data_IF_494809840095
#
_entry.id   IF_494809840095
#
_cell.length_a   1.000
_cell.length_b   1.000
_cell.length_c   1.000
_cell.angle_alpha   90.00
_cell.angle_beta   90.00
_cell.angle_gamma   90.00
#
_symmetry.space_group_name_H-M   'P 1'
#
loop_
_entity.id
_entity.type
_entity.pdbx_description
1 polymer ?
#
# COMPACT_ATOMS: atom_id res chain seq x y z
N UNK A 1 -17.55 27.52 -8.83
CA UNK A 1 -16.73 27.11 -8.41
C UNK A 1 -16.28 27.45 -6.69
N UNK A 2 -17.39 28.27 -5.94
CA UNK A 2 -16.89 28.54 -4.70
C UNK A 2 -17.05 26.73 -3.49
N UNK A 3 -18.39 26.28 -3.91
CA UNK A 3 -18.87 25.11 -3.19
C UNK A 3 -17.56 24.24 -3.96
N UNK A 4 -17.07 23.75 -5.08
CA UNK A 4 -16.35 23.10 -5.69
C UNK A 4 -14.92 23.25 -4.96
N UNK A 5 -14.53 24.15 -4.55
CA UNK A 5 -13.12 24.37 -3.56
C UNK A 5 -13.92 23.80 -2.05
N UNK A 6 -14.83 24.28 -1.19
CA UNK A 6 -15.40 23.73 -0.31
C UNK A 6 -15.33 22.20 -0.08
N UNK A 7 -15.74 21.54 -1.51
CA UNK A 7 -16.27 20.07 -1.69
C UNK A 7 -14.49 19.63 -1.20
N UNK A 8 -13.72 20.11 -2.02
CA UNK A 8 -12.13 19.78 -2.34
C UNK A 8 -11.46 19.79 -1.03
N UNK A 9 -11.85 20.99 -0.17
CA UNK A 9 -11.03 21.36 0.95
C UNK A 9 -11.85 20.36 1.83
N UNK A 10 -13.13 20.06 1.91
CA UNK A 10 -13.82 19.32 3.27
C UNK A 10 -13.61 17.66 2.48
N UNK A 11 -13.15 17.06 1.78
CA UNK A 11 -12.71 15.65 1.43
C UNK A 11 -11.10 15.80 1.79
N UNK A 12 -10.25 16.54 1.19
CA UNK A 12 -9.10 16.66 1.37
C UNK A 12 -8.83 16.79 3.56
N UNK A 13 -9.69 17.89 3.96
CA UNK A 13 -9.55 17.68 5.39
C UNK A 13 -10.66 16.39 6.15
N UNK A 14 -11.57 15.68 5.57
CA UNK A 14 -11.81 14.56 5.72
C UNK A 14 -10.93 13.40 5.96
N UNK A 15 -10.18 13.44 5.20
CA UNK A 15 -9.55 12.27 4.55
C UNK A 15 -8.00 12.87 5.21
N UNK A 16 -7.45 14.09 6.25
CA UNK A 16 -6.53 14.23 7.21
C UNK A 16 -7.14 13.93 8.56
N UNK A 17 -8.40 14.08 9.07
CA UNK A 17 -9.23 13.75 9.73
C UNK A 17 -9.20 12.32 10.25
N UNK A 18 -9.28 11.07 9.23
CA UNK A 18 -9.36 9.99 9.10
C UNK A 18 -7.91 9.30 9.46
N UNK A 19 -6.91 10.11 8.60
CA UNK A 19 -5.52 9.71 8.66
C UNK A 19 -4.90 9.58 10.52
N UNK A 20 -5.56 11.21 10.93
CA UNK A 20 -5.34 11.60 12.13
C UNK A 20 -5.99 10.52 13.41
N UNK A 21 -7.16 10.08 12.99
CA UNK A 21 -8.24 9.39 13.77
C UNK A 21 -7.01 7.66 14.06
N UNK A 22 -7.11 7.51 12.74
CA UNK A 22 -6.28 6.22 12.45
C UNK A 22 -5.23 6.13 13.36
N UNK A 23 -4.47 6.97 13.33
CA UNK A 23 -2.72 7.46 14.09
C UNK A 23 -3.16 7.62 15.50
N UNK A 24 -4.24 8.11 15.82
CA UNK A 24 -4.54 8.27 17.36
C UNK A 24 -4.53 6.95 18.24
N UNK A 25 -5.10 5.50 17.58
CA UNK A 25 -5.39 4.66 17.85
C UNK A 25 -4.11 3.47 17.99
N UNK A 26 -3.07 4.08 17.63
CA UNK A 26 -2.06 3.13 17.55
C UNK A 26 -0.77 3.51 18.70
N UNK A 27 -0.13 2.41 19.60
CA UNK A 27 0.54 3.23 20.52
C UNK A 27 2.28 2.83 20.08
N UNK A 28 3.09 3.68 20.50
CA UNK A 28 4.71 3.32 20.11
C UNK A 28 4.95 2.13 20.27
N UNK A 29 5.62 1.86 19.34
CA UNK A 29 6.68 0.29 19.46
C UNK A 29 7.74 0.62 19.12
N UNK A 30 8.54 0.00 19.92
CA UNK A 30 9.93 -0.87 19.09
C UNK A 30 10.07 -0.54 18.19
N UNK A 31 10.51 -0.56 16.77
CA UNK A 31 10.96 -0.62 15.29
C UNK A 31 12.41 -0.61 14.82
N UNK A 32 12.70 -1.82 14.06
CA UNK A 32 13.40 -1.78 12.92
C UNK A 32 13.91 -0.48 12.21
N UNK A 33 15.22 -0.26 11.76
CA UNK A 33 15.64 0.65 10.79
C UNK A 33 15.46 0.69 9.97
N UNK A 34 14.38 -0.07 9.21
CA UNK A 34 13.76 -0.23 8.06
C UNK A 34 12.30 -0.95 8.06
N UNK A 35 11.77 -0.94 7.05
CA UNK A 35 10.32 -1.11 6.97
C UNK A 35 10.59 -2.14 5.85
N UNK A 36 9.41 -3.02 6.30
CA UNK A 36 8.85 -4.28 5.00
C UNK A 36 7.92 -4.77 5.11
N UNK A 37 7.56 -5.69 3.92
CA UNK A 37 6.31 -6.32 3.35
C UNK A 37 5.99 -7.51 4.57
N UNK A 38 4.97 -8.10 5.19
CA UNK A 38 4.32 -8.95 5.66
C UNK A 38 5.49 -10.67 4.61
N UNK A 39 5.95 -10.18 4.15
CA UNK A 39 6.57 -11.72 3.09
C UNK A 39 8.42 -11.06 3.78
N UNK A 40 8.48 -10.13 4.51
CA UNK A 40 9.84 -9.98 4.82
C UNK A 40 10.31 -8.96 3.65
N UNK A 41 10.31 -8.55 2.84
CA UNK A 41 10.89 -7.89 1.83
C UNK A 41 10.87 -6.56 2.24
N UNK A 42 12.28 -6.09 2.09
CA UNK A 42 12.65 -4.64 2.50
C UNK A 42 12.62 -3.63 1.86
N UNK A 43 11.69 -2.48 2.01
CA UNK A 43 11.25 -1.45 1.11
C UNK A 43 11.62 -0.37 1.00
N UNK A 44 12.12 -0.06 2.33
CA UNK A 44 12.81 1.55 3.00
C UNK A 44 13.73 1.00 4.24
N UNK A 45 14.88 1.62 3.97
CA UNK A 45 15.50 1.75 5.39
C UNK A 45 16.42 3.30 5.47
N UNK A 46 16.94 2.82 6.58
CA UNK A 46 18.01 4.16 7.15
C UNK A 46 18.86 4.74 6.13
N UNK A 47 19.34 5.50 6.14
CA UNK A 47 20.57 6.24 5.31
C UNK A 47 21.83 5.58 5.55
N UNK A 48 21.51 5.11 6.72
CA UNK A 48 22.69 3.64 7.74
C UNK A 48 22.97 2.70 6.48
N UNK A 49 21.70 2.09 6.12
CA UNK A 49 22.25 0.92 5.37
C UNK A 49 21.22 0.97 4.07
N UNK A 50 21.77 1.38 3.11
CA UNK A 50 21.20 1.29 1.55
C UNK A 50 21.26 0.43 1.28
N UNK A 51 22.16 -0.77 1.29
CA UNK A 51 22.23 -1.85 0.88
C UNK A 51 21.12 -3.26 0.68
N UNK A 52 20.39 -3.04 2.11
CA UNK A 52 19.26 -3.78 2.44
C UNK A 52 18.18 -3.79 1.64
N UNK A 53 18.22 -2.50 1.23
CA UNK A 53 16.74 -2.53 0.07
C UNK A 53 16.68 -3.44 -0.56
N UNK A 54 15.50 -4.11 -0.90
CA UNK A 54 15.05 -5.21 -1.77
C UNK A 54 15.15 -6.47 -1.45
N UNK A 55 15.91 -6.50 -0.32
CA UNK A 55 16.25 -7.89 0.37
C UNK A 55 15.08 -8.68 1.07
N UNK A 56 15.65 -9.97 1.77
CA UNK A 56 14.50 -10.53 2.69
C UNK A 56 15.30 -10.48 4.07
N UNK A 57 14.38 -9.70 5.09
CA UNK A 57 14.56 -10.25 6.20
C UNK A 57 14.18 -11.72 7.01
N UNK A 58 14.61 -12.06 8.12
CA UNK A 58 14.49 -13.25 8.27
C UNK A 58 13.39 -12.58 9.78
N UNK A 59 12.22 -13.16 9.59
CA UNK A 59 10.84 -12.69 10.06
C UNK A 59 10.76 -13.09 11.44
N UNK A 60 10.94 -14.60 11.92
CA UNK A 60 11.38 -15.20 13.27
C UNK A 60 12.53 -14.55 14.24
N UNK A 61 13.53 -14.00 13.26
CA UNK A 61 14.79 -13.76 14.00
C UNK A 61 14.08 -12.46 14.91
N UNK A 62 13.26 -11.29 13.60
CA UNK A 62 13.05 -10.38 13.95
C UNK A 62 12.13 -9.96 15.28
N UNK A 63 10.67 -11.24 15.39
CA UNK A 63 9.93 -11.28 16.10
C UNK A 63 10.83 -11.89 17.74
N UNK A 64 11.51 -12.57 17.43
CA UNK A 64 12.42 -12.65 18.66
C UNK A 64 12.70 -11.62 19.32
N UNK A 65 13.70 -10.31 18.39
CA UNK A 65 14.60 -9.44 18.58
C UNK A 65 13.53 -8.66 19.32
N UNK A 66 12.09 -8.31 18.58
CA UNK A 66 11.14 -7.69 19.53
C UNK A 66 10.69 -8.02 20.62
N UNK A 67 10.20 -9.52 21.24
CA UNK A 67 10.33 -10.03 22.09
C UNK A 67 11.10 -10.07 23.32
N UNK A 68 11.96 -9.85 22.91
CA UNK A 68 13.26 -9.69 23.67
C UNK A 68 13.68 -8.13 24.23
N UNK A 69 13.52 -7.37 23.38
CA UNK A 69 13.54 -5.82 23.91
C UNK A 69 12.38 -5.46 24.10
N UNK A 70 11.04 -5.91 24.04
CA UNK A 70 10.37 -5.85 25.31
C UNK A 70 10.27 -6.35 26.33
N UNK A 71 11.41 -7.10 26.37
CA UNK A 71 11.44 -8.16 28.09
C UNK A 71 12.62 -7.15 28.46
N UNK A 72 13.21 -6.25 28.03
CA UNK A 72 14.26 -5.55 28.45
C UNK A 72 15.78 -6.11 28.12
N UNK A 73 15.93 -7.04 27.35
CA UNK A 73 16.82 -7.40 26.87
C UNK A 73 17.53 -7.29 25.59
N UNK A 74 19.04 -7.99 25.39
CA UNK A 74 19.52 -7.03 23.78
C UNK A 74 19.28 -8.18 23.07
N UNK A 75 19.40 -8.10 21.37
CA UNK A 75 19.09 -9.35 20.91
C UNK A 75 20.72 -9.21 19.94
N UNK A 76 21.97 -10.10 20.80
CA UNK A 76 23.21 -9.48 20.40
C UNK A 76 23.86 -10.33 18.93
N UNK A 77 22.89 -10.86 18.56
CA UNK A 77 23.13 -12.10 17.25
C UNK A 77 22.85 -11.32 16.09
N UNK A 78 22.27 -10.08 15.88
CA UNK A 78 21.94 -9.30 14.71
C UNK A 78 20.95 -10.29 13.73
N UNK A 79 20.21 -9.59 12.85
CA UNK A 79 19.50 -10.27 12.11
C UNK A 79 19.66 -10.38 10.69
N UNK A 80 19.64 -11.73 10.87
CA UNK A 80 20.01 -12.31 8.91
C UNK A 80 19.08 -11.49 7.88
N UNK A 81 19.65 -10.89 6.59
CA UNK A 81 19.07 -10.38 5.50
C UNK A 81 19.63 -11.26 4.80
N UNK A 82 18.81 -11.54 3.51
CA UNK A 82 19.12 -12.36 2.63
C UNK A 82 18.99 -11.60 1.14
N UNK A 83 20.36 -12.04 0.66
CA UNK A 83 19.91 -11.09 -0.64
C UNK A 83 20.30 -12.48 -1.95
N UNK A 84 20.70 -12.33 -2.83
CA UNK A 84 20.98 -12.92 -3.95
C UNK A 84 22.11 -13.97 -4.00
N UNK A 85 22.28 -15.14 -2.99
CA UNK A 85 22.60 -15.87 -2.41
C UNK A 85 23.91 -15.61 -1.53
N UNK A 86 23.87 -14.16 -0.85
CA UNK A 86 24.34 -13.77 0.44
C UNK A 86 23.48 -13.17 1.41
N UNK A 87 24.16 -14.03 2.64
CA UNK A 87 23.57 -13.64 4.11
C UNK A 87 24.37 -12.73 4.62
N UNK A 88 23.80 -11.38 4.64
CA UNK A 88 24.23 -10.49 5.87
C UNK A 88 23.63 -10.13 7.04
N UNK A 89 24.44 -10.20 8.24
CA UNK A 89 23.93 -10.22 9.61
C UNK A 89 23.82 -8.50 9.96
N UNK A 90 23.00 -7.70 10.47
CA UNK A 90 22.97 -6.47 10.68
C UNK A 90 22.37 -6.55 12.34
N UNK A 91 23.24 -5.77 12.93
CA UNK A 91 22.55 -5.28 14.56
C UNK A 91 21.56 -4.72 14.52
N UNK A 92 20.50 -4.98 14.97
CA UNK A 92 18.92 -4.55 14.80
C UNK A 92 18.81 -3.66 16.38
N UNK A 93 19.43 -2.51 16.12
CA UNK A 93 19.22 -1.39 17.16
C UNK A 93 17.50 -0.82 16.83
N UNK A 94 16.91 -1.82 18.24
CA UNK A 94 15.58 -1.09 17.92
C UNK A 94 15.40 -0.38 18.15
N UNK A 95 14.79 0.74 18.01
CA UNK A 95 14.12 2.16 18.27
C UNK A 95 12.87 2.87 18.67
N UNK A 96 12.32 3.02 19.63
CA UNK A 96 11.07 3.68 20.07
C UNK A 96 10.81 4.61 18.81
N UNK A 97 9.86 4.36 17.70
CA UNK A 97 9.81 5.36 16.77
C UNK A 97 8.34 5.80 16.98
N UNK A 98 8.32 7.35 17.19
CA UNK A 98 6.98 8.24 16.99
C UNK A 98 6.41 8.11 15.98
N UNK A 99 5.36 8.28 16.52
CA UNK A 99 4.17 8.20 14.76
C UNK A 99 4.75 9.30 13.91
N UNK A 100 4.71 10.64 13.95
CA UNK A 100 5.35 11.43 13.25
C UNK A 100 6.74 11.08 13.06
N UNK A 101 7.82 10.71 12.79
CA UNK A 101 8.53 10.17 12.04
C UNK A 101 8.53 8.98 11.65
N UNK A 102 7.84 8.04 11.53
CA UNK A 102 7.26 7.07 10.56
C UNK A 102 6.61 7.70 9.42
N UNK A 103 5.59 8.95 9.18
CA UNK A 103 5.06 9.91 9.01
C UNK A 103 5.71 10.73 7.56
N UNK A 104 6.74 11.52 8.45
CA UNK A 104 7.79 11.99 7.92
C UNK A 104 8.81 11.19 6.44
N UNK A 105 8.57 10.07 7.23
CA UNK A 105 10.27 9.40 6.30
C UNK A 105 8.63 8.25 5.28
N UNK A 106 7.73 8.51 5.29
CA UNK A 106 7.01 8.36 4.16
C UNK A 106 6.07 9.08 3.53
N UNK A 107 6.27 10.58 3.83
CA UNK A 107 5.80 11.74 3.27
C UNK A 107 5.65 11.63 1.33
N UNK A 108 6.47 11.08 0.96
CA UNK A 108 6.39 11.07 -0.81
C UNK A 108 5.12 10.31 -1.02
N UNK A 109 5.01 8.69 -0.41
CA UNK A 109 3.97 8.11 -0.74
C UNK A 109 3.21 8.50 -0.32
N UNK A 110 2.52 9.90 0.54
CA UNK A 110 1.44 10.22 1.09
C UNK A 110 1.24 11.12 0.01
N UNK A 111 2.66 12.06 -0.51
CA UNK A 111 2.13 12.96 -1.43
C UNK A 111 1.44 12.40 -2.71
N UNK A 112 2.36 11.26 -3.33
CA UNK A 112 1.55 10.84 -3.96
C UNK A 112 0.27 10.61 -4.34
N UNK A 113 -0.07 9.93 -3.13
CA UNK A 113 -1.46 9.62 -3.20
C UNK A 113 -2.84 10.43 -2.69
N UNK A 114 -2.09 11.74 -2.27
CA UNK A 114 -2.57 13.13 -2.32
C UNK A 114 -2.85 13.52 -3.56
N UNK A 115 -1.97 13.25 -4.44
CA UNK A 115 -1.66 14.13 -6.15
C UNK A 115 -2.83 13.04 -6.84
N UNK A 116 -2.89 11.79 -6.50
CA UNK A 116 -3.50 11.15 -7.11
C UNK A 116 -5.10 11.68 -7.12
N UNK A 117 -5.61 11.72 -5.88
CA UNK A 117 -6.61 12.16 -4.90
C UNK A 117 -6.55 13.38 -5.78
N UNK A 118 -5.92 14.22 -5.89
CA UNK A 118 -6.56 15.47 -6.51
C UNK A 118 -6.72 15.49 -7.89
N UNK A 119 -5.89 15.10 -8.93
CA UNK A 119 -6.13 14.60 -10.06
C UNK A 119 -7.90 13.64 -10.07
N UNK A 120 -8.01 12.68 -9.49
CA UNK A 120 -9.39 12.31 -9.61
C UNK A 120 -10.48 13.07 -9.08
N UNK A 121 -10.21 14.08 -7.64
CA UNK A 121 -11.38 15.17 -7.92
C UNK A 121 -11.20 16.01 -9.30
N UNK A 122 -10.52 16.24 -9.84
CA UNK A 122 -10.18 17.27 -11.40
C UNK A 122 -11.12 16.47 -12.37
N UNK A 123 -10.82 15.71 -12.11
CA UNK A 123 -11.85 14.70 -13.25
C UNK A 123 -13.75 14.29 -12.86
N UNK A 124 -13.75 14.25 -11.58
CA UNK A 124 -14.93 14.61 -11.41
C UNK A 124 -15.28 15.96 -11.63
N UNK A 125 -15.10 16.87 -11.05
CA UNK A 125 -15.68 18.23 -11.23
C UNK A 125 -15.67 18.95 -12.89
N UNK A 126 -14.73 18.62 -13.69
CA UNK A 126 -14.61 19.27 -14.81
C UNK A 126 -14.79 18.07 -15.80
N UNK A 127 -14.57 17.00 -16.12
CA UNK A 127 -15.16 16.22 -16.98
C UNK A 127 -16.56 15.21 -16.82
N UNK A 128 -16.46 15.03 -15.14
CA UNK A 128 -17.87 14.11 -14.92
C UNK A 128 -17.41 12.18 -15.32
N UNK A 129 -15.99 12.33 -15.53
CA UNK A 129 -16.02 10.88 -16.08
C UNK A 129 -15.68 9.83 -14.68
N UNK A 130 -16.63 9.08 -14.51
CA UNK A 130 -16.37 8.63 -12.91
C UNK A 130 -15.27 7.19 -13.74
N UNK A 131 -15.33 6.74 -15.17
CA UNK A 131 -13.98 5.37 -14.82
C UNK A 131 -12.68 6.31 -14.42
N UNK A 132 -12.19 7.26 -15.21
CA UNK A 132 -10.65 8.49 -14.59
C UNK A 132 -11.14 8.36 -13.06
N UNK A 133 -12.34 9.60 -12.39
CA UNK A 133 -12.17 9.12 -11.40
C UNK A 133 -12.18 8.13 -10.26
N UNK A 134 -12.65 7.24 -10.98
CA UNK A 134 -12.54 5.60 -10.75
C UNK A 134 -11.03 5.15 -10.49
N UNK A 135 -10.07 5.49 -11.27
CA UNK A 135 -9.01 4.99 -11.11
C UNK A 135 -7.72 5.92 -10.66
N UNK A 136 -8.21 7.23 -10.58
CA UNK A 136 -6.97 8.14 -9.69
C UNK A 136 -7.55 8.19 -8.68
N UNK A 137 -8.60 7.67 -8.06
CA UNK A 137 -9.24 7.28 -6.84
C UNK A 137 -8.78 5.92 -6.59
N UNK A 138 -8.85 5.27 -6.71
CA UNK A 138 -8.42 3.93 -6.59
C UNK A 138 -6.58 3.49 -6.52
N UNK A 139 -5.81 4.21 -7.30
CA UNK A 139 -4.36 4.56 -7.43
C UNK A 139 -4.19 5.10 -6.29
N UNK A 140 -5.02 6.70 -5.99
CA UNK A 140 -4.82 7.20 -4.34
C UNK A 140 -4.81 5.94 -3.27
N UNK A 141 -6.28 5.33 -2.91
CA UNK A 141 -6.08 4.57 -1.88
C UNK A 141 -5.21 3.82 -1.62
N UNK A 142 -4.98 3.16 -3.20
CA UNK A 142 -3.63 1.93 -2.88
C UNK A 142 -2.57 2.45 -2.44
N UNK A 143 -1.55 3.40 -2.70
CA UNK A 143 -0.88 4.44 -2.54
C UNK A 143 -0.94 4.47 -0.76
N UNK A 144 -2.21 4.95 -0.03
CA UNK A 144 -2.58 5.34 1.13
C UNK A 144 -2.47 4.36 1.77
N UNK A 145 -2.89 3.02 1.51
CA UNK A 145 -2.97 2.13 2.07
C UNK A 145 -2.18 0.95 2.36
N UNK A 146 -0.73 0.89 1.04
CA UNK A 146 0.55 0.49 0.88
C UNK A 146 1.22 1.52 1.89
N UNK A 147 1.22 2.61 2.55
CA UNK A 147 2.00 3.19 3.21
C UNK A 147 0.79 2.89 5.07
N UNK A 148 -0.04 2.30 4.86
CA UNK A 148 -0.57 2.14 5.99
C UNK A 148 0.03 0.81 6.28
N UNK A 149 0.24 -0.10 5.41
CA UNK A 149 0.39 -1.81 5.31
C UNK A 149 2.10 -1.91 5.41
N UNK A 150 2.69 -0.79 5.11
CA UNK A 150 4.37 -0.99 5.62
C UNK A 150 4.26 -0.26 6.47
N UNK A 151 3.95 1.11 7.21
CA UNK A 151 4.41 1.91 8.50
C UNK A 151 3.57 1.27 9.74
N UNK A 152 2.41 0.90 9.42
CA UNK A 152 1.87 0.06 10.67
C UNK A 152 1.45 -1.62 10.32
N UNK A 153 1.80 -2.24 9.43
CA UNK A 153 1.03 -3.40 9.10
C UNK A 153 -0.27 -3.60 9.94
N UNK A 154 -1.17 -2.70 9.47
CA UNK A 154 -1.98 -2.87 9.25
C UNK A 154 -3.33 -1.92 7.96
N UNK A 155 -4.65 -2.08 7.83
CA UNK A 155 -5.16 -2.39 6.46
C UNK A 155 -5.50 -3.14 5.34
N UNK A 156 -4.52 -4.62 5.65
CA UNK A 156 -4.61 -5.47 4.41
C UNK A 156 -5.95 -5.62 3.87
N UNK A 157 -6.88 -5.45 4.49
CA UNK A 157 -8.01 -5.68 3.66
C UNK A 157 -8.10 -4.50 2.83
N UNK A 158 -7.86 -3.06 2.67
CA UNK A 158 -8.20 -2.29 1.92
C UNK A 158 -7.33 -2.03 0.55
N UNK A 159 -5.76 -2.54 1.29
CA UNK A 159 -4.50 -2.67 0.10
C UNK A 159 -5.15 -3.75 -0.79
N UNK A 160 -5.86 -5.18 -0.48
CA UNK A 160 -5.74 -6.53 -1.19
C UNK A 160 -6.69 -5.68 -2.21
N UNK A 161 -8.11 -5.07 -1.38
CA UNK A 161 -9.30 -4.52 -2.21
C UNK A 161 -8.96 -3.57 -3.44
N UNK A 162 -8.08 -2.61 -3.09
CA UNK A 162 -7.73 -1.55 -4.09
C UNK A 162 -6.83 -1.92 -5.05
N UNK A 163 -5.92 -2.98 -4.75
CA UNK A 163 -4.94 -3.83 -6.04
C UNK A 163 -5.56 -4.22 -6.34
N UNK A 164 -6.54 -5.04 -6.34
CA UNK A 164 -6.94 -5.56 -7.30
C UNK A 164 -8.46 -4.94 -8.10
N UNK A 165 -8.84 -4.17 -7.12
CA UNK A 165 -9.86 -2.91 -8.14
C UNK A 165 -9.59 -2.04 -8.62
N UNK A 166 -8.32 -2.01 -9.02
CA UNK A 166 -7.45 -1.13 -9.79
C UNK A 166 -6.99 -1.53 -10.90
N UNK A 167 -6.82 -3.06 -11.17
CA UNK A 167 -6.56 -3.63 -12.25
C UNK A 167 -8.42 -3.89 -13.12
N UNK A 168 -9.47 -3.99 -12.24
CA UNK A 168 -10.79 -4.58 -13.29
C UNK A 168 -10.81 -2.83 -13.61
N UNK A 169 -10.56 -1.58 -13.38
CA UNK A 169 -10.68 -0.32 -13.50
C UNK A 169 -10.02 -0.09 -14.74
N UNK A 170 -8.51 -0.49 -14.96
CA UNK A 170 -7.72 -0.11 -16.05
C UNK A 170 -8.22 -1.09 -17.28
N UNK A 171 -9.16 -2.29 -16.77
CA UNK A 171 -9.32 -3.31 -18.52
C UNK A 171 -10.63 -2.66 -18.31
N UNK A 172 -11.15 -1.84 -17.47
CA UNK A 172 -12.73 -1.28 -17.93
C UNK A 172 -12.52 -0.15 -18.82
N UNK A 173 -11.42 0.96 -18.64
CA UNK A 173 -10.94 1.74 -19.42
C UNK A 173 -10.31 1.81 -20.87
N UNK A 174 -10.02 0.75 -20.70
CA UNK A 174 -9.01 -0.10 -21.92
C UNK A 174 -10.38 -0.68 -22.72
N UNK A 175 -11.46 -1.52 -21.98
CA UNK A 175 -12.76 -1.38 -23.26
C UNK A 175 -13.20 -0.02 -23.62
N UNK A 176 -13.52 0.67 -23.10
CA UNK A 176 -14.20 1.97 -23.35
C UNK A 176 -13.19 2.57 -24.09
N UNK A 177 -12.01 2.69 -24.18
CA UNK A 177 -11.22 3.66 -25.35
C UNK A 177 -11.29 3.05 -26.84
N UNK A 178 -11.89 1.81 -26.97
CA UNK A 178 -12.00 1.04 -28.04
C UNK A 178 -13.83 1.38 -28.43
N UNK A 179 -14.12 2.11 -27.94
CA UNK A 179 -15.60 2.70 -27.82
C UNK A 179 -16.68 1.80 -27.82
N UNK A 180 -16.34 0.58 -26.60
CA UNK A 180 -16.73 -0.46 -25.99
C UNK A 180 -17.36 0.01 -24.36
N UNK A 181 -18.81 0.60 -24.38
CA UNK A 181 -18.83 0.42 -23.06
C UNK A 181 -19.30 -0.97 -22.48
N UNK A 182 -18.63 -1.27 -21.08
CA UNK A 182 -19.23 -2.13 -20.48
C UNK A 182 -20.49 -1.77 -20.16
N UNK A 183 -21.38 -2.60 -19.58
CA UNK A 183 -22.62 -2.39 -18.54
C UNK A 183 -22.32 -2.51 -17.62
N UNK A 184 -22.90 -1.17 -16.71
CA UNK A 184 -22.50 -1.16 -15.71
C UNK A 184 -22.96 -1.99 -14.93
N UNK A 185 -23.77 -3.00 -15.02
CA UNK A 185 -24.04 -4.26 -14.28
C UNK A 185 -22.65 -5.61 -14.05
N UNK A 186 -22.03 -5.24 -15.41
CA UNK A 186 -20.21 -5.67 -14.77
C UNK A 186 -19.81 -5.52 -13.79
N UNK A 187 -19.72 -4.16 -13.44
CA UNK A 187 -19.35 -3.87 -11.91
C UNK A 187 -19.14 -4.16 -10.57
N UNK A 188 -20.52 -4.54 -10.57
CA UNK A 188 -21.00 -5.32 -9.65
C UNK A 188 -19.78 -7.17 -9.14
N UNK A 189 -19.55 -7.90 -10.23
CA UNK A 189 -18.81 -8.86 -10.21
C UNK A 189 -17.43 -8.28 -9.79
N UNK A 190 -16.98 -7.20 -10.42
CA UNK A 190 -15.58 -6.57 -10.25
C UNK A 190 -15.59 -6.15 -8.83
N UNK A 191 -16.25 -5.28 -8.71
CA UNK A 191 -16.18 -5.47 -6.76
C UNK A 191 -16.15 -6.27 -5.43
N UNK A 192 -16.98 -7.57 -6.34
CA UNK A 192 -17.38 -8.83 -4.97
C UNK A 192 -15.97 -9.46 -5.64
N UNK A 193 -15.64 -9.40 -6.62
CA UNK A 193 -14.33 -9.93 -6.73
C UNK A 193 -12.86 -9.63 -5.32
N UNK A 194 -13.06 -7.65 -5.90
CA UNK A 194 -12.21 -7.15 -5.07
C UNK A 194 -12.39 -7.28 -3.89
N UNK A 195 -13.17 -7.59 -3.14
CA UNK A 195 -13.77 -7.58 -2.05
C UNK A 195 -13.51 -9.08 -1.28
N UNK A 196 -13.72 -10.27 -1.74
CA UNK A 196 -13.53 -11.44 -1.81
C UNK A 196 -11.64 -11.64 -1.65
N UNK A 197 -10.81 -11.09 -2.49
CA UNK A 197 -9.74 -10.42 -2.32
C UNK A 197 -9.07 -9.96 -1.43
N UNK A 198 -9.90 -8.76 -0.75
CA UNK A 198 -9.50 -8.08 0.07
C UNK A 198 -9.75 -9.08 1.33
N UNK A 199 -10.99 -9.94 1.52
CA UNK A 199 -11.17 -10.76 2.72
C UNK A 199 -10.27 -11.95 2.96
N UNK A 200 -9.86 -12.56 1.61
CA UNK A 200 -8.20 -13.94 1.74
C UNK A 200 -7.19 -12.57 2.02
N UNK A 201 -7.08 -11.61 1.38
CA UNK A 201 -5.50 -10.87 2.17
C UNK A 201 -5.65 -10.79 3.57
N UNK A 202 -6.81 -10.22 4.44
CA UNK A 202 -6.93 -9.96 5.43
C UNK A 202 -6.78 -11.13 6.40
N UNK A 203 -7.36 -12.16 5.52
CA UNK A 203 -7.67 -13.42 6.45
C UNK A 203 -6.07 -14.13 7.08
N UNK A 204 -5.49 -14.00 5.71
CA UNK A 204 -3.87 -14.21 5.52
C UNK A 204 -2.67 -13.66 6.05
N UNK A 205 -2.91 -12.80 6.96
CA UNK A 205 -2.24 -11.38 7.49
C UNK A 205 -1.29 -11.93 7.59
N UNK A 206 -1.44 -13.45 8.34
CA UNK A 206 -0.53 -14.30 9.32
C UNK A 206 0.83 -14.80 8.57
N UNK A 207 0.40 -15.25 6.93
CA UNK A 207 1.31 -15.94 6.72
C UNK A 207 1.82 -14.82 5.13
N UNK A 208 3.03 -15.10 5.52
CA UNK A 208 4.07 -14.45 4.72
C UNK A 208 4.06 -14.74 3.31
N UNK A 209 3.76 -15.81 3.20
CA UNK A 209 3.97 -16.50 1.79
C UNK A 209 2.68 -16.74 0.69
N UNK A 210 1.77 -16.55 1.26
CA UNK A 210 0.05 -16.55 0.75
C UNK A 210 0.20 -14.76 0.32
N UNK A 211 0.60 -14.12 1.82
CA UNK A 211 0.65 -12.55 1.45
C UNK A 211 1.52 -12.62 0.07
N UNK A 212 2.81 -12.85 -0.30
CA UNK A 212 3.69 -12.71 -1.53
C UNK A 212 2.70 -12.95 -2.74
N UNK A 213 2.14 -14.53 -2.73
CA UNK A 213 1.35 -14.50 -3.97
C UNK A 213 0.25 -14.14 -4.14
N UNK A 214 -0.45 -13.34 -3.58
CA UNK A 214 -2.05 -12.71 -3.53
C UNK A 214 -1.47 -11.55 -4.02
N UNK A 215 -0.39 -10.56 -3.82
CA UNK A 215 0.23 -9.09 -3.77
C UNK A 215 0.63 -9.12 -5.25
N UNK A 216 1.84 -10.37 -5.65
CA UNK A 216 2.38 -10.69 -6.61
C UNK A 216 1.22 -10.98 -7.94
N UNK A 217 0.26 -11.95 -7.80
CA UNK A 217 -1.14 -11.80 -8.96
C UNK A 217 -1.45 -10.37 -8.86
N UNK A 218 -1.89 -9.66 -7.80
CA UNK A 218 -2.41 -8.49 -8.21
C UNK A 218 -1.88 -7.46 -9.14
N UNK A 219 -0.27 -7.39 -9.12
CA UNK A 219 0.86 -6.85 -9.76
C UNK A 219 0.58 -7.88 -10.78
N UNK A 220 0.81 -8.77 -11.21
CA UNK A 220 0.72 -9.19 -12.44
C UNK A 220 -0.69 -8.51 -13.29
N UNK A 221 -1.54 -9.08 -12.24
CA UNK A 221 -3.09 -8.81 -13.01
C UNK A 221 -3.33 -6.96 -13.68
N UNK A 222 -2.57 -6.24 -12.91
CA UNK A 222 -2.99 -4.76 -12.68
C UNK A 222 -2.32 -4.64 -14.24
N UNK A 223 -0.29 -5.30 -14.50
CA UNK A 223 0.45 -5.00 -15.59
C UNK A 223 -0.65 -5.86 -16.86
N UNK A 224 -0.74 -7.05 -16.79
CA UNK A 224 -1.96 -7.54 -17.51
C UNK A 224 -2.81 -6.60 -18.12
N UNK A 225 -4.06 -6.13 -17.56
CA UNK A 225 -4.71 -4.76 -17.81
C UNK A 225 -4.01 -4.03 -18.59
N UNK A 226 -2.75 -3.43 -18.35
CA UNK A 226 -2.26 -2.06 -18.58
C UNK A 226 -1.92 -2.37 -19.44
N UNK A 227 -0.97 -3.47 -19.93
CA UNK A 227 -0.63 -4.00 -21.52
C UNK A 227 -1.53 -3.92 -22.60
N UNK A 228 -2.76 -4.23 -22.54
CA UNK A 228 -3.59 -4.34 -23.02
C UNK A 228 -4.61 -3.28 -22.89
N UNK A 229 -4.58 -1.72 -22.14
CA UNK A 229 -5.19 -1.02 -22.48
C UNK A 229 -3.91 -0.21 -23.32
N UNK A 230 -2.63 0.11 -23.70
CA UNK A 230 -1.59 0.42 -24.12
C UNK A 230 -2.05 -0.32 -25.76
N UNK A 231 -2.04 -1.82 -25.39
CA UNK A 231 -2.50 -2.23 -26.99
C UNK A 231 -3.57 -1.91 -27.69
N UNK A 232 -4.52 -1.17 -27.22
CA UNK A 232 -5.99 -0.86 -27.71
C UNK A 232 -5.53 0.68 -28.34
N UNK A 233 -4.24 1.40 -27.49
CA UNK A 233 -4.52 3.21 -27.59
C UNK A 233 -3.19 3.15 -29.04
N UNK A 234 -3.25 2.27 -29.96
CA UNK A 234 -2.42 1.75 -30.83
C UNK A 234 -2.97 1.02 -32.35
#
# INVERSE_FOLDING_TARGET
MRNILLLFISLILLSIVLLIGVLQTSSETLRPPFYYYPNGTIIQSSEEFPSILGKKVDLLELEIAVKMAESGKSYENGIHIYGKGVSETIPVILAPKSYYSVIQEFTRDILISLLYLSVAIWFFFYTRDLYMLLLFGSLSCLSLFNFFLVGFHEFHFLFFFFLYFTAFVILNISFRLRGKELPIRWFAPEVIFSLIAGFVGRSQKADPHIFGILATNGVYFILFCSIICIFFLF
#
